data_IF_421487191847
#
_entry.id   IF_421487191847
#
_cell.length_a   1.000
_cell.length_b   1.000
_cell.length_c   1.000
_cell.angle_alpha   90.00
_cell.angle_beta   90.00
_cell.angle_gamma   90.00
#
_symmetry.space_group_name_H-M   'P 1'
#
loop_
_entity.id
_entity.type
_entity.pdbx_description
1 polymer ?
#
# COMPACT_ATOMS: atom_id res chain seq x y z
N UNK A 1 -13.37 -12.43 -12.47
CA UNK A 1 -13.45 -11.16 -11.58
C UNK A 1 -13.19 -10.06 -12.74
N UNK A 2 -11.98 -10.31 -13.33
CA UNK A 2 -11.32 -8.56 -13.73
C UNK A 2 -12.17 -8.07 -14.91
N UNK A 3 -12.94 -9.05 -15.90
CA UNK A 3 -14.25 -8.47 -17.00
C UNK A 3 -15.14 -7.58 -15.77
N UNK A 4 -15.56 -8.31 -14.79
CA UNK A 4 -16.83 -7.76 -14.00
C UNK A 4 -15.91 -6.05 -13.22
N UNK A 5 -15.39 -6.14 -12.90
CA UNK A 5 -14.32 -4.74 -12.77
C UNK A 5 -13.94 -3.82 -13.73
N UNK A 6 -13.43 -4.36 -14.82
CA UNK A 6 -13.65 -3.74 -16.17
C UNK A 6 -14.79 -3.10 -16.45
N UNK A 7 -16.11 -3.48 -16.30
CA UNK A 7 -17.29 -2.84 -16.78
C UNK A 7 -17.75 -1.76 -15.48
N UNK A 8 -17.21 -2.10 -13.71
CA UNK A 8 -17.63 -1.39 -12.83
C UNK A 8 -16.92 -0.11 -13.29
N UNK A 9 -15.58 -0.33 -13.82
CA UNK A 9 -14.64 1.36 -13.96
C UNK A 9 -15.34 1.95 -15.24
N UNK A 10 -15.47 1.34 -16.11
CA UNK A 10 -15.97 1.43 -17.22
C UNK A 10 -17.38 2.49 -17.40
N UNK A 11 -18.33 2.13 -16.35
CA UNK A 11 -19.59 2.44 -15.93
C UNK A 11 -19.43 3.29 -15.23
N UNK A 12 -18.87 3.03 -14.54
CA UNK A 12 -18.42 4.93 -13.11
C UNK A 12 -17.78 5.73 -13.73
N UNK A 13 -16.89 5.74 -14.88
CA UNK A 13 -16.03 6.87 -15.30
C UNK A 13 -17.31 7.38 -16.43
N UNK A 14 -18.65 6.68 -16.78
CA UNK A 14 -19.45 7.37 -17.62
C UNK A 14 -20.54 7.98 -16.90
N UNK A 15 -20.87 7.50 -15.70
CA UNK A 15 -21.68 8.41 -15.21
C UNK A 15 -21.43 8.92 -13.89
N UNK A 16 -20.47 8.88 -13.36
CA UNK A 16 -19.83 9.67 -12.25
C UNK A 16 -18.65 10.93 -12.65
N UNK A 17 -19.28 11.69 -12.94
CA UNK A 17 -18.48 13.24 -12.79
C UNK A 17 -17.10 13.16 -12.44
N UNK A 18 -17.19 13.47 -10.74
CA UNK A 18 -16.19 12.98 -9.87
C UNK A 18 -15.21 12.48 -10.43
N UNK A 19 -15.21 11.06 -10.51
CA UNK A 19 -14.41 9.73 -10.87
C UNK A 19 -13.81 10.36 -12.19
N UNK A 20 -14.68 10.50 -13.42
CA UNK A 20 -14.17 11.25 -14.84
C UNK A 20 -13.29 11.63 -14.98
N UNK A 21 -13.58 13.29 -14.15
CA UNK A 21 -12.16 13.97 -13.93
C UNK A 21 -11.33 13.89 -13.67
N UNK A 22 -11.35 12.98 -12.57
CA UNK A 22 -9.67 12.41 -12.08
C UNK A 22 -9.28 11.37 -12.54
N UNK A 23 -10.06 11.16 -13.28
CA UNK A 23 -9.24 9.84 -13.88
C UNK A 23 -8.53 10.57 -15.33
N UNK A 24 -9.43 11.13 -15.92
CA UNK A 24 -8.73 12.39 -17.06
C UNK A 24 -7.85 13.07 -16.76
N UNK A 25 -7.44 13.44 -15.81
CA UNK A 25 -6.67 14.27 -14.99
C UNK A 25 -5.29 13.61 -14.98
N UNK A 26 -4.98 12.41 -15.09
CA UNK A 26 -3.97 11.59 -14.86
C UNK A 26 -3.29 11.51 -16.19
N UNK A 27 -3.74 12.11 -17.32
CA UNK A 27 -2.91 12.51 -18.76
C UNK A 27 -2.12 13.38 -18.90
N UNK A 28 -2.58 14.13 -17.83
CA UNK A 28 -1.58 15.57 -17.02
C UNK A 28 -0.34 15.36 -15.82
N UNK A 29 -0.15 14.12 -15.39
CA UNK A 29 0.46 13.92 -14.37
C UNK A 29 1.68 13.66 -15.48
N UNK A 30 2.94 14.29 -14.26
CA UNK A 30 4.22 13.95 -14.69
C UNK A 30 4.97 12.91 -14.34
N UNK A 31 6.25 12.28 -14.80
CA UNK A 31 6.60 11.44 -13.70
C UNK A 31 7.99 11.48 -14.20
N UNK A 32 8.83 11.55 -13.14
CA UNK A 32 10.39 11.19 -13.52
C UNK A 32 11.12 10.30 -12.35
N UNK A 33 12.10 10.08 -12.92
CA UNK A 33 12.99 8.24 -12.50
C UNK A 33 13.67 8.91 -11.45
N UNK A 34 14.23 8.32 -10.33
CA UNK A 34 15.53 8.33 -9.42
C UNK A 34 16.08 7.04 -9.32
N UNK A 35 17.29 6.76 -9.14
CA UNK A 35 17.61 5.70 -9.14
C UNK A 35 18.30 5.78 -7.73
N UNK A 36 17.51 4.99 -6.72
CA UNK A 36 18.27 5.06 -5.30
C UNK A 36 18.85 3.74 -4.49
N UNK A 37 20.25 3.87 -4.66
CA UNK A 37 21.07 2.62 -4.42
C UNK A 37 20.61 1.85 -5.26
N UNK A 38 20.67 1.84 -6.53
CA UNK A 38 20.25 0.75 -7.66
C UNK A 38 19.14 0.66 -8.01
N UNK A 39 18.20 0.91 -7.01
CA UNK A 39 16.73 0.80 -7.11
C UNK A 39 16.18 1.72 -7.82
N UNK A 40 15.15 1.37 -8.71
CA UNK A 40 14.31 2.44 -9.65
C UNK A 40 13.17 2.53 -8.79
N UNK A 41 13.05 4.12 -8.89
CA UNK A 41 11.81 4.76 -8.02
C UNK A 41 11.05 5.66 -9.37
N UNK A 42 10.14 5.44 -9.34
CA UNK A 42 9.22 7.00 -10.24
C UNK A 42 8.59 7.77 -8.78
N UNK A 43 9.10 9.30 -9.35
CA UNK A 43 8.31 10.17 -9.09
C UNK A 43 7.46 10.80 -9.57
N UNK A 44 5.75 10.73 -9.44
CA UNK A 44 4.26 11.17 -9.78
C UNK A 44 4.33 12.81 -9.22
N UNK A 45 4.16 13.48 -9.73
CA UNK A 45 3.30 15.13 -10.15
C UNK A 45 1.95 14.65 -10.29
N UNK A 46 1.05 14.41 -8.69
CA UNK A 46 -0.39 14.36 -9.35
C UNK A 46 -1.20 14.67 -8.24
N UNK A 47 -1.50 16.82 -8.97
CA UNK A 47 -2.27 17.32 -7.54
C UNK A 47 -3.26 16.90 -7.32
N UNK A 48 -3.90 16.40 -8.10
CA UNK A 48 -5.17 15.67 -7.43
C UNK A 48 -5.12 14.51 -6.31
N UNK A 49 -4.31 14.46 -5.82
CA UNK A 49 -3.99 13.40 -4.18
C UNK A 49 -3.50 15.05 -3.18
N UNK A 50 -3.63 16.06 -3.33
CA UNK A 50 -3.54 16.96 -2.15
C UNK A 50 -4.40 16.42 -1.13
N UNK A 51 -5.42 16.64 -1.00
CA UNK A 51 -6.92 16.02 -0.07
C UNK A 51 -6.13 14.77 0.40
N UNK A 52 -5.62 13.84 -0.13
CA UNK A 52 -5.36 12.32 0.32
C UNK A 52 -4.15 12.90 0.99
N UNK A 53 -2.95 13.06 0.52
CA UNK A 53 -1.70 13.35 0.87
C UNK A 53 -1.66 14.64 2.34
N UNK A 54 -2.46 15.38 1.75
CA UNK A 54 -3.11 16.49 3.45
C UNK A 54 -3.76 15.32 4.83
N UNK A 55 -4.16 14.35 4.32
CA UNK A 55 -5.74 14.25 5.32
C UNK A 55 -5.41 14.13 6.58
N UNK A 56 -6.07 14.93 7.43
CA UNK A 56 -6.05 15.09 8.75
C UNK A 56 -5.90 13.18 9.52
N UNK A 57 -5.36 13.01 10.25
CA UNK A 57 -5.95 12.06 10.61
C UNK A 57 -5.77 11.54 12.24
N UNK A 58 -5.77 12.66 13.18
CA UNK A 58 -6.12 12.96 14.23
C UNK A 58 -6.99 12.76 14.72
N UNK A 59 -7.39 12.29 15.97
CA UNK A 59 -8.50 11.88 16.70
C UNK A 59 -9.59 12.98 16.33
N UNK A 60 -9.55 13.87 16.48
CA UNK A 60 -10.34 14.94 16.71
C UNK A 60 -11.08 14.81 14.81
N UNK A 61 -10.00 15.23 14.31
CA UNK A 61 -10.43 15.53 12.66
C UNK A 61 -10.98 13.90 12.30
N UNK A 62 -10.74 13.01 12.79
CA UNK A 62 -11.72 11.51 12.90
C UNK A 62 -13.03 11.96 13.18
N UNK A 63 -13.03 11.85 14.51
CA UNK A 63 -14.54 12.01 15.63
C UNK A 63 -15.63 13.17 14.61
N UNK A 64 -15.16 14.30 13.95
CA UNK A 64 -15.51 15.32 13.49
C UNK A 64 -16.08 14.96 11.63
N UNK A 65 -15.53 13.79 11.44
CA UNK A 65 -15.60 13.62 10.08
C UNK A 65 -16.68 12.46 9.87
N UNK A 66 -17.88 12.85 8.62
CA UNK A 66 -18.77 11.46 8.63
C UNK A 66 -17.30 10.07 7.68
N UNK A 67 -17.43 9.32 7.74
CA UNK A 67 -16.36 8.07 7.56
C UNK A 67 -16.61 7.87 5.91
N UNK A 68 -16.09 8.02 5.04
CA UNK A 68 -16.61 8.17 3.21
C UNK A 68 -16.42 6.65 2.76
N UNK A 69 -15.96 6.03 4.02
CA UNK A 69 -16.11 4.66 3.40
C UNK A 69 -17.30 3.84 3.66
N UNK A 70 -17.79 4.24 4.78
CA UNK A 70 -18.92 3.61 5.40
C UNK A 70 -20.22 3.20 4.39
N UNK A 71 -21.12 2.76 3.78
CA UNK A 71 -22.05 2.57 2.66
C UNK A 71 -23.32 3.66 2.91
N UNK A 72 -23.25 4.35 4.14
CA UNK A 72 -23.95 5.28 4.57
C UNK A 72 -24.27 6.65 3.80
N UNK A 73 -22.59 6.68 3.67
CA UNK A 73 -21.96 7.86 3.37
C UNK A 73 -21.18 8.06 2.15
N UNK A 74 -21.34 6.64 1.25
CA UNK A 74 -20.93 6.80 -0.02
C UNK A 74 -21.70 7.79 -1.36
N UNK A 75 -20.85 8.28 -2.05
CA UNK A 75 -21.53 9.22 -2.81
C UNK A 75 -22.64 8.15 -3.95
N UNK A 76 -24.10 8.56 -3.80
CA UNK A 76 -25.04 8.13 -4.37
C UNK A 76 -24.80 7.04 -5.51
N UNK A 77 -24.30 7.68 -6.52
CA UNK A 77 -24.10 7.20 -7.82
C UNK A 77 -22.53 6.53 -7.99
N UNK A 78 -21.97 6.38 -6.47
CA UNK A 78 -20.78 5.09 -6.43
C UNK A 78 -21.59 3.69 -6.63
N UNK A 79 -21.26 2.85 -7.39
CA UNK A 79 -21.76 1.26 -7.28
C UNK A 79 -20.72 0.92 -7.07
N UNK A 80 -20.84 -0.73 -6.80
CA UNK A 80 -19.73 -1.78 -5.85
C UNK A 80 -19.97 -2.85 -6.52
N UNK A 81 -19.33 -3.88 -6.48
CA UNK A 81 -19.31 -5.57 -6.50
C UNK A 81 -18.78 -5.90 -4.98
N UNK A 82 -19.70 -6.60 -4.46
CA UNK A 82 -19.78 -7.24 -3.52
C UNK A 82 -18.78 -8.49 -3.14
N UNK A 83 -18.50 -8.56 -2.35
CA UNK A 83 -16.58 -9.13 -2.18
C UNK A 83 -16.90 -10.34 -0.84
N UNK A 84 -16.79 -11.03 -0.63
CA UNK A 84 -16.47 -12.17 0.92
C UNK A 84 -18.07 -12.03 1.75
N UNK A 85 -18.54 -11.67 1.32
CA UNK A 85 -19.95 -11.20 1.64
C UNK A 85 -19.85 -10.19 2.94
N UNK A 86 -18.55 -9.57 3.21
CA UNK A 86 -18.17 -7.89 4.33
C UNK A 86 -17.34 -7.33 3.61
N UNK A 87 -17.35 -6.99 2.52
CA UNK A 87 -16.62 -5.93 1.76
C UNK A 87 -17.31 -5.56 0.27
N UNK A 88 -16.95 -4.60 -0.01
CA UNK A 88 -17.34 -3.67 -1.51
C UNK A 88 -16.50 -3.48 -2.37
N UNK A 89 -16.25 -4.13 -3.38
CA UNK A 89 -14.98 -3.71 -4.34
C UNK A 89 -16.07 -2.14 -5.00
N UNK A 90 -15.15 -0.72 -4.75
CA UNK A 90 -15.34 0.84 -5.08
C UNK A 90 -13.97 1.03 -6.15
N UNK A 91 -14.84 1.55 -7.25
CA UNK A 91 -13.88 3.15 -8.37
C UNK A 91 -13.30 3.93 -6.88
N UNK A 92 -11.84 4.09 -7.09
CA UNK A 92 -11.80 4.81 -6.15
C UNK A 92 -11.50 5.99 -6.67
N UNK A 93 -12.60 7.11 -6.96
CA UNK A 93 -12.68 8.68 -7.68
C UNK A 93 -11.02 9.60 -7.45
N UNK A 94 -10.36 8.93 -6.86
CA UNK A 94 -8.97 10.20 -6.95
C UNK A 94 -8.09 8.99 -6.65
N UNK A 95 -7.25 8.09 -8.50
CA UNK A 95 -6.70 7.66 -8.75
C UNK A 95 -5.01 8.20 -8.70
N UNK A 96 -4.15 6.99 -8.84
CA UNK A 96 -2.99 7.33 -8.71
C UNK A 96 -2.76 6.32 -10.25
N UNK A 97 -3.31 4.78 -10.25
CA UNK A 97 -3.23 4.46 -11.23
C UNK A 97 -4.36 4.07 -12.12
N UNK A 98 -4.06 3.95 -13.47
CA UNK A 98 -4.89 3.85 -14.59
C UNK A 98 -5.95 3.03 -14.30
N UNK A 99 -6.43 2.05 -13.28
CA UNK A 99 -7.15 1.11 -12.81
C UNK A 99 -6.89 1.50 -11.00
N UNK A 100 -7.86 1.90 -10.32
CA UNK A 100 -7.60 1.98 -9.29
C UNK A 100 -9.07 1.94 -8.14
N UNK A 101 -8.93 0.85 -7.13
CA UNK A 101 -9.95 0.23 -6.35
C UNK A 101 -9.84 1.28 -5.14
N UNK A 102 -11.13 0.89 -3.96
CA UNK A 102 -10.94 0.86 -2.86
C UNK A 102 -11.51 -0.29 -2.69
N UNK A 103 -11.37 -1.37 -1.33
CA UNK A 103 -12.58 -2.26 -0.92
C UNK A 103 -12.75 -2.04 0.37
N UNK A 104 -13.82 -1.25 0.76
CA UNK A 104 -13.91 -1.11 2.21
C UNK A 104 -14.60 -2.14 3.10
N UNK A 105 -14.43 -2.49 4.28
CA UNK A 105 -15.40 -3.31 5.11
C UNK A 105 -16.63 -2.77 4.89
N UNK A 106 -17.69 -3.49 5.17
CA UNK A 106 -19.03 -3.19 4.91
C UNK A 106 -19.26 -2.73 6.44
N UNK A 107 -18.89 -2.76 7.59
CA UNK A 107 -19.29 -2.80 9.05
C UNK A 107 -17.94 -1.60 8.95
N UNK A 108 -18.07 -0.66 9.67
CA UNK A 108 -17.30 0.49 10.06
C UNK A 108 -16.55 0.01 11.16
N UNK A 109 -15.10 -1.03 11.28
CA UNK A 109 -14.74 -1.16 11.92
C UNK A 109 -13.15 -0.78 11.95
N UNK A 110 -11.80 -0.34 12.98
CA UNK A 110 -10.69 -0.72 12.88
C UNK A 110 -9.90 -1.07 11.64
N UNK A 111 -9.17 0.28 10.66
CA UNK A 111 -8.01 -0.49 9.89
C UNK A 111 -6.84 -1.50 10.62
N UNK A 112 -7.23 -3.17 10.44
CA UNK A 112 -6.26 -4.06 11.16
C UNK A 112 -6.38 -5.27 9.85
N UNK A 113 -4.92 -5.41 9.93
CA UNK A 113 -5.24 -6.41 9.06
C UNK A 113 -4.70 -8.20 9.68
N UNK A 114 -4.48 -8.36 10.57
CA UNK A 114 -4.61 -10.00 11.13
C UNK A 114 -5.62 -10.66 10.76
N UNK A 115 -6.52 -10.16 11.24
CA UNK A 115 -7.87 -10.87 11.01
C UNK A 115 -8.13 -11.31 9.56
N UNK A 116 -7.63 -10.69 8.37
CA UNK A 116 -8.14 -9.76 7.61
C UNK A 116 -7.19 -10.45 6.23
N UNK A 117 -5.80 -10.78 7.06
CA UNK A 117 -4.84 -11.08 5.59
C UNK A 117 -5.38 -12.13 4.59
N UNK A 118 -5.84 -13.06 5.17
CA UNK A 118 -6.81 -14.18 4.30
C UNK A 118 -7.13 -13.95 2.99
N UNK A 119 -8.32 -12.90 3.73
CA UNK A 119 -9.25 -12.12 2.70
C UNK A 119 -8.52 -11.12 1.25
N UNK A 120 -7.27 -10.46 2.24
CA UNK A 120 -6.38 -9.90 1.01
C UNK A 120 -5.52 -10.98 -0.12
N UNK A 121 -5.59 -11.94 0.21
CA UNK A 121 -5.12 -13.16 -0.64
C UNK A 121 -6.33 -13.54 -1.65
N UNK A 122 -7.28 -13.65 -1.38
CA UNK A 122 -8.29 -14.22 -2.01
C UNK A 122 -8.93 -13.11 -2.95
N UNK A 123 -8.52 -12.09 -2.54
CA UNK A 123 -8.85 -10.31 -3.39
C UNK A 123 -7.84 -10.38 -4.21
N UNK A 124 -6.56 -10.98 -4.11
CA UNK A 124 -5.53 -10.94 -5.21
C UNK A 124 -5.36 -12.15 -6.14
N UNK A 125 -5.95 -13.27 -5.65
CA UNK A 125 -6.39 -14.26 -6.50
C UNK A 125 -7.54 -13.73 -7.66
N UNK A 126 -8.79 -13.45 -7.22
CA UNK A 126 -9.66 -12.76 -7.81
C UNK A 126 -9.54 -11.57 -8.85
N UNK A 127 -8.72 -11.09 -8.24
CA UNK A 127 -8.38 -9.82 -9.20
C UNK A 127 -6.79 -9.55 -9.74
N UNK A 128 -6.38 -10.96 -10.68
CA UNK A 128 -5.05 -10.94 -11.37
C UNK A 128 -4.75 -10.15 -12.27
N UNK A 129 -5.64 -8.75 -12.65
CA UNK A 129 -4.79 -7.91 -13.50
C UNK A 129 -4.26 -6.91 -12.54
N UNK A 130 -4.73 -6.81 -11.08
CA UNK A 130 -3.96 -5.88 -9.99
C UNK A 130 -3.51 -6.64 -8.87
N UNK A 131 -2.68 -5.69 -8.43
CA UNK A 131 -1.83 -5.41 -6.80
C UNK A 131 -2.73 -4.97 -5.82
N UNK A 132 -2.83 -5.99 -4.98
CA UNK A 132 -4.18 -5.53 -3.35
C UNK A 132 -2.88 -5.16 -2.87
N UNK A 133 -3.53 -3.79 -2.25
CA UNK A 133 -2.39 -3.20 -1.07
C UNK A 133 -3.13 -2.52 0.38
N UNK A 134 -2.25 -3.15 1.50
CA UNK A 134 -2.91 -2.81 2.65
C UNK A 134 -2.05 -1.29 3.05
N UNK A 135 -2.50 -0.75 3.93
CA UNK A 135 -1.83 0.88 4.56
C UNK A 135 -2.41 0.38 6.20
N UNK A 136 -1.32 0.38 7.10
CA UNK A 136 -1.65 -0.37 8.05
C UNK A 136 -2.04 1.40 9.06
N UNK A 137 -2.72 1.98 9.87
CA UNK A 137 -3.10 2.66 10.33
C UNK A 137 -2.33 4.24 10.29
N UNK A 138 -1.17 3.94 11.05
CA UNK A 138 0.05 4.84 11.26
C UNK A 138 0.70 4.82 9.94
N UNK A 139 0.86 4.11 8.87
CA UNK A 139 1.10 3.68 7.79
C UNK A 139 0.90 4.28 6.56
N UNK A 140 0.24 5.23 6.17
CA UNK A 140 -0.24 5.81 5.14
C UNK A 140 -2.48 5.47 4.83
N UNK A 141 -2.95 5.16 5.76
CA UNK A 141 -3.91 5.04 5.44
C UNK A 141 -4.84 6.18 5.75
N UNK A 142 -5.80 6.17 4.66
CA UNK A 142 -6.55 7.60 4.66
C UNK A 142 -7.61 7.49 6.03
N UNK A 143 -8.21 6.05 6.01
CA UNK A 143 -9.18 5.64 6.76
C UNK A 143 -8.78 5.19 7.79
N UNK A 144 -7.85 5.82 9.13
CA UNK A 144 -7.37 4.29 9.42
C UNK A 144 -8.44 3.59 11.00
N UNK A 145 -9.55 4.48 10.80
CA UNK A 145 -11.19 3.90 11.65
C UNK A 145 -11.89 3.11 11.14
N UNK A 146 -11.28 2.90 9.70
CA UNK A 146 -12.06 1.75 8.98
C UNK A 146 -11.15 1.00 8.11
N UNK A 147 -11.42 -0.28 8.09
CA UNK A 147 -10.82 -1.29 7.43
C UNK A 147 -11.42 -1.36 6.15
N UNK A 148 -10.26 -1.56 5.29
CA UNK A 148 -10.09 -1.39 3.68
C UNK A 148 -8.79 -1.44 3.03
N UNK A 149 -8.95 -2.43 2.15
CA UNK A 149 -7.64 -2.79 1.17
C UNK A 149 -7.88 -1.47 -0.13
N UNK A 150 -7.02 -1.25 -1.09
CA UNK A 150 -7.04 -0.84 -2.15
C UNK A 150 -6.43 -1.72 -3.43
N UNK A 151 -6.67 -1.10 -4.36
CA UNK A 151 -5.84 -1.99 -5.13
C UNK A 151 -5.46 -0.90 -6.94
N UNK A 152 -4.34 -1.51 -7.10
CA UNK A 152 -3.46 -0.74 -8.36
C UNK A 152 -3.75 -1.99 -9.63
N UNK A 153 -3.84 -1.57 -10.84
CA UNK A 153 -3.41 -2.28 -12.07
C UNK A 153 -1.83 -2.76 -11.74
N UNK A 154 -1.53 -4.21 -12.27
CA UNK A 154 -0.11 -4.76 -12.45
C UNK A 154 0.42 -3.74 -13.51
N UNK A 155 1.73 -3.83 -13.52
CA UNK A 155 2.74 -3.23 -14.26
C UNK A 155 2.98 -1.55 -13.82
N UNK A 156 2.41 -1.10 -13.05
CA UNK A 156 2.58 -0.41 -12.33
C UNK A 156 3.94 0.40 -12.02
N UNK A 157 4.03 -0.34 -10.54
CA UNK A 157 4.80 -0.79 -9.47
C UNK A 157 6.69 -0.91 -9.92
N UNK A 158 7.78 -0.81 -9.70
CA UNK A 158 8.86 -1.26 -9.93
C UNK A 158 9.05 -2.61 -9.64
N UNK A 159 8.58 -2.63 -8.30
CA UNK A 159 8.63 -3.83 -7.33
C UNK A 159 8.24 -4.79 -7.88
N UNK A 160 7.23 -4.94 -8.91
CA UNK A 160 6.27 -6.08 -8.89
C UNK A 160 7.37 -6.76 -10.02
N UNK A 161 8.26 -6.33 -10.35
CA UNK A 161 9.00 -6.62 -12.13
C UNK A 161 10.34 -7.20 -11.57
N UNK A 162 10.97 -6.37 -10.59
CA UNK A 162 12.46 -6.75 -10.47
C UNK A 162 12.42 -7.11 -8.93
N UNK A 163 11.71 -7.47 -8.34
CA UNK A 163 11.75 -8.31 -6.40
C UNK A 163 12.77 -9.34 -7.18
N UNK A 164 12.67 -10.48 -7.97
CA UNK A 164 13.51 -11.74 -8.08
C UNK A 164 15.01 -11.05 -8.44
N UNK A 165 15.35 -10.21 -8.89
CA UNK A 165 16.83 -9.93 -9.57
C UNK A 165 17.60 -8.63 -8.17
N UNK A 166 16.43 -8.73 -7.46
CA UNK A 166 16.75 -7.80 -5.75
C UNK A 166 16.95 -9.04 -4.73
N UNK A 167 16.78 -10.43 -4.86
CA UNK A 167 16.31 -11.05 -3.57
C UNK A 167 17.94 -11.67 -2.68
N UNK A 168 18.02 -10.81 -1.62
CA UNK A 168 19.31 -10.89 -0.77
C UNK A 168 19.94 -12.50 -0.34
N UNK A 169 18.80 -12.74 -0.16
CA UNK A 169 18.67 -14.24 0.90
C UNK A 169 17.44 -15.02 1.03
N UNK A 170 17.05 -16.47 1.54
CA UNK A 170 15.98 -16.88 1.58
C UNK A 170 16.31 -16.92 3.60
N UNK A 171 15.32 -16.69 3.76
CA UNK A 171 15.26 -16.37 5.24
C UNK A 171 14.68 -18.37 5.58
N UNK A 172 13.61 -19.10 5.13
CA UNK A 172 12.81 -20.12 5.16
C UNK A 172 12.38 -20.73 4.52
N UNK A 173 12.47 -21.91 4.22
CA UNK A 173 10.61 -22.43 3.82
C UNK A 173 10.08 -22.88 4.79
N UNK A 174 8.83 -22.67 4.41
CA UNK A 174 7.81 -22.95 5.28
C UNK A 174 6.41 -23.86 4.49
N UNK A 175 6.60 -25.31 4.12
CA UNK A 175 5.69 -26.08 3.73
C UNK A 175 5.70 -25.70 2.56
N UNK A 176 4.79 -25.42 1.55
CA UNK A 176 4.15 -24.84 0.32
C UNK A 176 4.89 -23.15 0.07
N UNK A 177 5.48 -22.35 1.01
CA UNK A 177 5.61 -21.21 0.92
C UNK A 177 7.17 -21.54 1.23
N UNK A 178 7.50 -19.68 0.55
CA UNK A 178 9.17 -19.61 1.29
C UNK A 178 9.01 -17.94 1.74
N UNK A 179 10.09 -17.91 2.28
CA UNK A 179 10.22 -16.39 3.10
C UNK A 179 11.69 -16.28 2.62
N UNK A 180 12.01 -14.38 2.06
CA UNK A 180 12.79 -14.36 1.17
C UNK A 180 13.24 -13.12 2.08
N UNK A 181 14.34 -12.00 1.52
CA UNK A 181 14.36 -10.91 2.27
C UNK A 181 14.94 -10.28 1.03
N UNK A 182 14.69 -8.69 0.28
CA UNK A 182 15.68 -8.48 -0.74
C UNK A 182 16.96 -7.24 -0.26
N UNK A 183 17.46 -6.85 -1.17
CA UNK A 183 18.61 -6.00 -1.02
C UNK A 183 18.16 -4.66 -1.72
N UNK A 184 17.65 -4.03 -0.78
CA UNK A 184 16.95 -2.63 -1.60
C UNK A 184 17.04 -1.72 -0.08
N UNK A 185 17.76 -1.61 0.34
CA UNK A 185 17.85 -0.80 1.35
C UNK A 185 18.24 0.90 0.68
N UNK A 186 17.43 1.57 1.40
CA UNK A 186 16.75 1.91 2.82
C UNK A 186 15.37 0.93 2.76
N UNK A 187 14.84 0.74 1.99
CA UNK A 187 13.60 -0.23 1.82
C UNK A 187 13.89 -1.10 2.53
N UNK A 188 12.88 -1.67 3.41
CA UNK A 188 13.06 -2.86 4.23
C UNK A 188 11.88 -4.67 4.06
N UNK A 189 12.38 -5.18 3.05
CA UNK A 189 11.34 -5.82 2.28
C UNK A 189 11.69 -7.24 2.64
N UNK A 190 10.47 -7.54 3.07
CA UNK A 190 10.34 -9.71 3.15
C UNK A 190 9.05 -9.98 1.65
N UNK A 191 9.88 -10.49 1.61
CA UNK A 191 9.01 -11.83 0.12
C UNK A 191 8.79 -12.99 1.06
N UNK A 192 7.36 -13.10 0.96
CA UNK A 192 6.80 -14.59 0.73
C UNK A 192 6.38 -14.73 -0.35
N UNK A 193 6.20 -16.24 -1.07
CA UNK A 193 6.07 -16.85 -2.21
C UNK A 193 5.73 -18.23 -1.89
N UNK A 194 4.29 -18.27 -2.26
CA UNK A 194 3.70 -19.37 -2.18
C UNK A 194 2.76 -19.92 -2.99
N UNK A 195 2.12 -21.15 -3.32
CA UNK A 195 1.44 -22.01 -4.29
C UNK A 195 0.36 -22.26 -3.53
N UNK A 196 0.02 -21.99 -1.89
CA UNK A 196 -1.43 -22.34 -1.04
C UNK A 196 -1.81 -21.27 -0.28
N UNK A 197 -2.56 -20.97 -0.15
CA UNK A 197 -3.26 -19.37 0.71
C UNK A 197 -2.82 -19.83 1.75
N UNK A 198 -3.09 -20.98 2.24
CA UNK A 198 -2.96 -21.31 4.07
C UNK A 198 -1.50 -20.98 4.17
N UNK A 199 -0.62 -21.70 3.49
CA UNK A 199 0.97 -21.53 3.96
C UNK A 199 1.36 -20.26 3.89
N UNK A 200 0.66 -19.58 2.67
CA UNK A 200 0.75 -17.92 3.06
C UNK A 200 0.58 -17.04 4.21
N UNK A 201 -0.71 -17.86 4.53
CA UNK A 201 -1.23 -16.66 5.45
C UNK A 201 -0.74 -17.03 6.85
N UNK A 202 -0.32 -18.72 6.97
CA UNK A 202 0.72 -19.08 8.60
C UNK A 202 1.80 -18.30 8.50
N UNK A 203 2.65 -17.83 7.18
CA UNK A 203 3.67 -17.57 7.38
C UNK A 203 3.54 -16.15 7.36
N UNK A 204 2.88 -15.08 6.86
CA UNK A 204 2.74 -14.22 7.43
C UNK A 204 1.95 -13.51 8.83
N UNK A 205 1.34 -15.06 9.32
CA UNK A 205 1.09 -14.50 11.23
C UNK A 205 2.45 -14.75 11.68
N UNK A 206 3.23 -15.73 11.25
CA UNK A 206 4.58 -15.61 12.05
C UNK A 206 5.30 -14.35 11.75
N UNK A 207 5.60 -13.93 10.54
CA UNK A 207 6.24 -12.54 10.32
C UNK A 207 5.25 -11.43 11.36
N UNK A 208 3.99 -11.17 11.41
CA UNK A 208 3.02 -10.38 11.79
C UNK A 208 3.53 -10.38 13.39
N UNK A 209 3.59 -11.53 14.33
CA UNK A 209 3.98 -12.22 15.59
C UNK A 209 5.49 -11.57 16.06
N UNK A 210 6.21 -11.39 14.75
CA UNK A 210 7.47 -11.21 15.32
C UNK A 210 7.89 -9.82 15.20
N UNK A 211 6.88 -8.79 14.28
CA UNK A 211 7.06 -7.35 14.40
C UNK A 211 6.60 -6.79 15.60
N UNK A 212 7.57 -6.16 16.69
CA UNK A 212 7.41 -5.17 17.94
C UNK A 212 5.91 -4.56 17.18
N UNK A 213 4.84 -4.31 18.51
CA UNK A 213 3.70 -3.38 18.55
C UNK A 213 4.14 -2.03 19.29
N UNK A 214 4.47 -0.76 18.53
CA UNK A 214 4.78 0.11 19.38
C UNK A 214 3.69 0.57 20.64
N UNK A 215 3.98 1.53 21.63
CA UNK A 215 2.94 2.18 22.13
C UNK A 215 2.06 3.07 21.56
N UNK A 216 0.55 2.40 22.27
CA UNK A 216 -0.71 3.18 21.34
C UNK A 216 -0.62 2.70 19.73
N UNK A 217 -0.66 1.72 19.53
CA UNK A 217 -0.84 1.27 18.43
C UNK A 217 -1.45 -0.51 18.61
N UNK A 218 -2.39 -1.02 17.91
CA UNK A 218 -2.87 -1.68 17.93
C UNK A 218 -2.32 -2.54 17.22
N UNK A 219 -1.73 -2.55 16.11
CA UNK A 219 -0.97 -3.42 15.16
C UNK A 219 0.62 -3.18 15.20
N UNK A 220 1.55 -3.80 14.49
CA UNK A 220 2.63 -3.53 14.41
C UNK A 220 2.63 -2.77 12.87
N UNK A 221 3.33 -1.66 12.86
CA UNK A 221 3.30 -0.67 11.64
C UNK A 221 4.04 -1.77 10.38
N UNK A 222 3.20 -1.76 9.72
CA UNK A 222 3.24 -2.23 8.33
C UNK A 222 2.87 -1.77 7.01
N UNK A 223 3.25 -1.79 6.40
CA UNK A 223 2.34 -2.07 4.41
C UNK A 223 2.56 -3.51 4.10
N UNK A 224 1.98 -3.76 3.34
CA UNK A 224 1.65 -5.02 2.26
C UNK A 224 1.00 -4.85 1.06
N UNK A 225 1.87 -5.61 0.11
CA UNK A 225 1.44 -5.62 -1.39
C UNK A 225 0.91 -7.31 -1.36
N UNK A 226 0.07 -7.64 -2.29
CA UNK A 226 -0.07 -9.16 -2.69
C UNK A 226 -0.58 -9.15 -4.09
N UNK A 227 -0.04 -9.11 -4.87
CA UNK A 227 -0.17 -10.23 -6.12
C UNK A 227 -0.36 -11.77 -6.71
N UNK A 228 -1.28 -12.47 -6.93
CA UNK A 228 -1.32 -13.61 -7.68
C UNK A 228 -0.48 -13.89 -9.35
N UNK A 229 -0.31 -13.97 -9.53
CA UNK A 229 0.59 -14.74 -10.64
C UNK A 229 1.04 -16.04 -11.16
N UNK A 230 0.71 -16.72 -12.07
CA UNK A 230 1.52 -18.33 -12.44
C UNK A 230 1.06 -18.92 -11.38
N UNK A 231 -0.11 -18.84 -10.58
CA UNK A 231 -0.47 -19.75 -9.79
C UNK A 231 -0.05 -19.63 -8.29
N UNK A 232 0.58 -18.52 -8.48
CA UNK A 232 1.42 -18.06 -7.23
C UNK A 232 1.23 -16.93 -6.19
N UNK A 233 1.05 -17.16 -4.92
CA UNK A 233 0.80 -15.25 -4.10
C UNK A 233 2.54 -15.05 -3.98
N UNK A 234 2.53 -13.58 -4.34
CA UNK A 234 3.89 -13.37 -4.10
C UNK A 234 3.30 -12.17 -2.82
N UNK A 235 3.73 -12.08 -1.92
CA UNK A 235 3.04 -10.95 -0.92
C UNK A 235 4.49 -10.65 -0.64
N UNK A 236 4.89 -8.76 -0.48
CA UNK A 236 5.80 -7.83 0.07
C UNK A 236 5.48 -6.88 1.22
N UNK A 237 5.98 -7.85 2.28
CA UNK A 237 5.60 -7.16 3.79
C UNK A 237 7.07 -6.13 3.56
N UNK A 238 6.37 -4.83 4.28
CA UNK A 238 7.14 -3.70 4.32
C UNK A 238 7.43 -3.19 6.03
N UNK A 239 7.99 -3.99 7.09
CA UNK A 239 7.95 -3.40 8.24
C UNK A 239 8.34 -2.06 8.18
N UNK A 240 7.95 -1.26 9.08
CA UNK A 240 7.49 0.44 9.39
C UNK A 240 8.07 0.95 10.74
N UNK A 241 9.08 1.87 10.63
CA UNK A 241 9.61 2.27 11.86
C UNK A 241 8.80 3.34 12.55
N UNK A 242 8.40 4.66 11.40
CA UNK A 242 7.79 5.33 11.20
C UNK A 242 6.99 5.61 10.38
N UNK A 243 5.55 6.41 10.97
CA UNK A 243 4.70 6.72 10.26
C UNK A 243 4.94 7.96 9.09
N UNK A 244 5.11 9.14 9.38
CA UNK A 244 5.63 10.04 8.63
C UNK A 244 6.80 10.68 8.57
N UNK A 245 7.62 10.60 7.49
CA UNK A 245 9.58 11.09 7.63
C UNK A 245 9.38 12.75 8.27
N UNK A 246 10.35 12.77 8.63
CA UNK A 246 10.44 14.71 9.21
C UNK A 246 10.38 15.85 8.50
N UNK A 247 9.99 15.52 7.20
CA UNK A 247 10.15 16.67 5.82
C UNK A 247 8.56 16.46 5.49
N UNK A 248 7.53 15.97 6.34
CA UNK A 248 6.06 16.07 6.13
C UNK A 248 5.68 17.44 6.88
N UNK A 249 6.14 17.84 8.19
CA UNK A 249 6.08 18.33 9.38
C UNK A 249 7.26 19.68 9.16
N UNK A 250 7.94 19.18 8.66
CA UNK A 250 9.52 20.42 8.21
C UNK A 250 8.40 21.74 7.61
N UNK A 251 9.35 23.18 8.18
CA UNK A 251 8.53 24.41 7.22
C UNK A 251 9.75 24.30 6.29
N UNK A 252 8.85 25.39 5.90
CA UNK A 252 9.80 26.19 4.47
C UNK A 252 10.48 25.09 3.42
N UNK A 253 11.86 25.66 3.03
CA UNK A 253 11.96 25.00 2.06
C UNK A 253 12.65 23.01 2.27
N UNK A 254 12.43 23.04 3.66
CA UNK A 254 12.85 21.99 4.04
C UNK A 254 11.37 21.10 3.92
N UNK A 255 10.12 20.95 3.27
CA UNK A 255 8.75 20.86 3.61
C UNK A 255 8.86 19.81 2.23
N UNK A 256 8.54 18.48 2.21
CA UNK A 256 8.26 18.05 1.47
C UNK A 256 6.34 17.19 1.98
N UNK A 257 5.58 17.68 1.52
CA UNK A 257 4.07 16.71 1.45
C UNK A 257 4.37 15.06 1.21
N UNK A 258 4.68 14.07 2.21
CA UNK A 258 5.07 12.80 1.44
C UNK A 258 5.47 12.39 2.97
N UNK A 259 4.02 10.91 2.65
CA UNK A 259 3.71 10.49 3.89
C UNK A 259 3.62 9.07 2.93
N UNK A 260 4.87 8.18 3.04
CA UNK A 260 5.06 6.79 2.54
C UNK A 260 4.15 6.03 2.44
N UNK A 261 3.21 5.17 1.73
CA UNK A 261 2.13 4.21 1.91
C UNK A 261 2.89 3.22 0.82
N UNK A 262 1.96 2.19 0.98
CA UNK A 262 2.44 1.01 -0.41
C UNK A 262 3.14 0.94 -1.22
N UNK A 263 1.96 2.09 -2.13
CA UNK A 263 2.23 2.40 -3.44
C UNK A 263 4.29 3.30 -3.73
N UNK A 264 4.15 4.20 -2.43
CA UNK A 264 5.83 4.67 -2.53
C UNK A 264 6.57 3.38 -1.78
N UNK A 265 6.36 2.52 -1.45
CA UNK A 265 7.19 1.38 -0.87
C UNK A 265 7.51 0.46 -2.43
N UNK A 266 6.17 0.35 -2.94
CA UNK A 266 5.97 -0.53 -4.54
C UNK A 266 7.35 0.28 -5.17
N UNK A 267 7.94 1.89 -5.03
CA UNK A 267 8.53 2.36 -5.99
C UNK A 267 7.72 3.47 -7.09
N UNK A 268 6.93 3.92 -6.52
CA UNK A 268 5.81 5.08 -7.24
C UNK A 268 5.44 6.23 -6.08
N UNK A 269 6.52 7.37 -5.71
CA UNK A 269 6.49 8.24 -4.70
C UNK A 269 5.05 9.08 -5.76
N UNK A 270 4.51 9.83 -4.56
CA UNK A 270 3.16 10.18 -4.88
C UNK A 270 3.42 12.00 -4.32
N UNK A 271 4.09 12.85 -5.79
CA UNK A 271 3.80 14.45 -4.77
C UNK A 271 2.42 14.90 -5.18
N UNK A 272 1.77 15.43 -4.41
CA UNK A 272 0.81 16.37 -5.20
C UNK A 272 1.00 17.77 -5.24
N UNK A 273 2.00 18.52 -4.82
CA UNK A 273 2.70 20.12 -5.18
C UNK A 273 3.80 19.75 -5.94
N UNK A 274 3.98 21.22 -6.76
CA UNK A 274 4.99 20.99 -7.88
C UNK A 274 6.08 21.55 -7.31
N UNK A 275 6.19 22.09 -6.35
CA UNK A 275 7.54 22.16 -6.02
C UNK A 275 8.59 21.19 -5.66
N UNK A 276 8.06 20.44 -4.60
CA UNK A 276 7.86 18.95 -3.88
C UNK A 276 8.57 18.33 -5.04
N UNK A 277 7.83 17.80 -6.57
CA UNK A 277 8.05 17.08 -7.65
C UNK A 277 9.07 17.70 -7.68
N UNK A 278 9.64 18.75 -8.52
CA UNK A 278 11.02 19.54 -9.01
C UNK A 278 12.27 19.42 -7.80
N UNK A 279 12.04 19.17 -6.97
CA UNK A 279 13.18 19.43 -5.97
C UNK A 279 13.30 18.33 -5.27
N UNK A 280 12.36 17.00 -5.05
CA UNK A 280 12.86 15.95 -4.73
C UNK A 280 14.09 14.86 -5.44
N UNK A 281 14.99 14.57 -4.68
CA UNK A 281 15.90 13.80 -5.37
C UNK A 281 16.18 12.33 -4.76
N UNK A 282 17.17 11.24 -5.08
CA UNK A 282 17.48 10.41 -4.73
C UNK A 282 17.77 10.03 -3.46
N UNK A 283 18.40 10.96 -2.96
CA UNK A 283 19.08 11.09 -1.64
C UNK A 283 17.56 11.93 -0.76
N UNK A 284 16.97 12.16 -1.13
CA UNK A 284 15.57 12.53 -0.38
C UNK A 284 14.73 11.35 -0.30
N UNK A 285 14.34 10.73 -1.90
CA UNK A 285 13.42 9.60 -1.12
C UNK A 285 14.48 8.60 -0.50
N UNK A 286 16.27 8.12 -0.47
CA UNK A 286 16.51 7.23 0.41
C UNK A 286 16.35 7.77 2.01
N UNK A 287 16.43 9.04 2.17
CA UNK A 287 16.53 9.79 3.53
C UNK A 287 15.00 9.35 3.85
N UNK A 288 13.75 9.73 3.39
CA UNK A 288 12.81 9.42 3.86
C UNK A 288 12.37 8.07 3.79
N UNK A 289 12.83 6.84 3.02
CA UNK A 289 12.96 5.84 2.87
C UNK A 289 13.43 5.42 4.55
N UNK A 290 14.60 5.63 4.78
CA UNK A 290 15.62 5.07 5.82
C UNK A 290 14.43 5.69 7.50
N UNK A 291 14.19 6.65 7.09
CA UNK A 291 13.50 7.02 8.52
C UNK A 291 11.78 6.11 8.73
N UNK A 292 11.61 5.86 7.63
CA UNK A 292 10.34 5.07 8.09
C UNK A 292 10.24 3.69 8.36
N UNK A 293 11.11 3.23 6.78
CA UNK A 293 11.79 1.68 7.21
C UNK A 293 12.39 1.48 8.50
N UNK A 294 12.12 0.40 8.91
CA UNK A 294 12.95 -0.71 9.93
C UNK A 294 14.70 -0.48 9.10
N UNK A 295 15.86 -0.10 10.58
CA UNK A 295 17.09 -0.30 10.32
C UNK A 295 17.53 -1.39 10.01
N UNK A 296 18.54 -1.22 9.03
CA UNK A 296 19.36 -2.73 8.75
C UNK A 296 19.57 -3.55 10.15
N UNK A 297 19.84 -2.81 11.06
CA UNK A 297 20.21 -3.86 12.31
C UNK A 297 18.85 -4.54 12.98
N UNK A 298 17.80 -3.40 12.53
CA UNK A 298 16.33 -3.98 13.29
C UNK A 298 16.14 -4.73 12.41
N UNK A 299 15.64 -4.87 11.14
CA UNK A 299 15.22 -5.81 9.89
C UNK A 299 16.54 -6.93 10.46
N UNK A 300 17.27 -7.02 10.34
CA UNK A 300 18.20 -7.86 10.62
C UNK A 300 18.00 -9.01 12.16
N UNK A 301 17.08 -8.44 13.05
CA UNK A 301 17.04 -8.96 14.17
C UNK A 301 15.66 -9.50 13.98
N UNK A 302 14.62 -8.56 13.26
CA UNK A 302 13.20 -9.64 12.71
C UNK A 302 13.15 -10.58 12.44
N UNK A 303 14.16 -10.99 11.05
CA UNK A 303 14.25 -11.67 10.31
C UNK A 303 15.04 -12.93 11.19
N UNK A 304 16.08 -13.06 12.10
CA UNK A 304 16.44 -13.82 12.98
C UNK A 304 15.07 -14.52 13.97
N UNK A 305 14.20 -13.83 14.67
CA UNK A 305 12.91 -13.89 15.43
C UNK A 305 11.84 -14.93 14.72
N UNK A 306 11.82 -14.37 13.55
CA UNK A 306 11.05 -15.39 12.28
C UNK A 306 11.61 -16.30 12.52
N UNK A 307 13.26 -16.83 11.73
CA UNK A 307 13.90 -17.72 11.16
C UNK A 307 13.88 -18.95 13.10
N UNK A 308 13.94 -18.23 14.07
CA UNK A 308 13.63 -19.21 15.24
C UNK A 308 12.31 -19.59 15.39
N UNK A 309 11.10 -19.40 15.11
CA UNK A 309 9.72 -19.48 15.10
C UNK A 309 9.12 -20.19 13.86
N UNK A 310 9.82 -20.79 12.61
CA UNK A 310 9.71 -21.29 11.90
C UNK A 310 10.13 -22.88 12.08
#
# INVERSE_FOLDING_TARGET
MNQTIHHLLTGQLASWETARNNYAALSGVRVKELNVNGILYKVQFNPARIVSSGAKVDAKSILERKCFLCPANLPPVQKGIPFGGHYNILVNPFPIFPRHLTVPELAHTPQRIATRFTDMLELAEALTDYTIFYNGPKCGASAPDHAHFQAGNKGFMPIEKDWRGQTAGKIADYRKAALWYLDDAPRATLVIESTSKEDAADLFDIIYRSLDVKPEEDEPMMNVLVLYEADRWVVFVFPREKHRPACYTAEGEANLLSSPASVDLGGVFITPVEKDFLKITAEDVAQILSEVCLSATDFHKVRQRIREKI
#
